data_IF_542078209357
#
_entry.id   IF_542078209357
#
_cell.length_a   1.000
_cell.length_b   1.000
_cell.length_c   1.000
_cell.angle_alpha   90.00
_cell.angle_beta   90.00
_cell.angle_gamma   90.00
#
_symmetry.space_group_name_H-M   'P 1'
#
loop_
_entity.id
_entity.type
_entity.pdbx_description
1 polymer ?
#
# COMPACT_ATOMS: atom_id res chain seq x y z
N UNK A 1 -0.21 -8.97 1.64
CA UNK A 1 -1.41 -9.90 1.52
C UNK A 1 -2.33 -10.66 2.15
N UNK A 2 -3.46 -10.77 2.40
CA UNK A 2 -3.70 -11.56 3.44
C UNK A 2 -3.35 -12.04 4.89
N UNK A 3 -2.58 -10.56 5.42
CA UNK A 3 -2.14 -11.23 6.72
C UNK A 3 -2.76 -11.78 7.81
N UNK A 4 -4.03 -11.16 7.64
CA UNK A 4 -5.06 -11.71 8.39
C UNK A 4 -5.29 -12.59 8.81
N UNK A 5 -5.18 -13.85 7.46
CA UNK A 5 -5.59 -15.48 7.74
C UNK A 5 -4.30 -16.11 8.48
N UNK A 6 -3.09 -15.37 7.90
CA UNK A 6 -2.23 -16.22 8.29
C UNK A 6 -2.25 -15.89 10.25
N UNK A 7 -1.98 -14.29 10.47
CA UNK A 7 -1.95 -13.93 12.18
C UNK A 7 -3.45 -14.83 13.00
N UNK A 8 -4.52 -15.31 11.82
CA UNK A 8 -5.45 -16.26 12.62
C UNK A 8 -4.99 -17.55 13.15
N UNK A 9 -4.28 -17.94 11.56
CA UNK A 9 -3.58 -19.16 11.63
C UNK A 9 -2.84 -19.75 12.43
N UNK A 10 -1.82 -18.39 13.10
CA UNK A 10 -1.12 -18.48 13.86
C UNK A 10 -1.89 -18.15 15.60
N UNK A 11 -2.58 -17.64 15.60
CA UNK A 11 -3.48 -17.67 17.10
C UNK A 11 -4.07 -19.06 17.25
N UNK A 12 -4.69 -19.60 16.53
CA UNK A 12 -5.01 -21.15 16.55
C UNK A 12 -3.77 -21.85 16.67
N UNK A 13 -3.03 -22.31 15.76
CA UNK A 13 -1.51 -23.17 16.15
C UNK A 13 -0.77 -22.23 17.86
N UNK A 14 -0.91 -21.72 18.05
CA UNK A 14 -0.52 -21.18 19.35
C UNK A 14 -1.87 -21.18 20.59
N UNK A 15 -2.93 -21.76 20.39
CA UNK A 15 -3.99 -22.13 21.44
C UNK A 15 -4.38 -20.71 21.97
N UNK A 16 -4.46 -19.19 20.81
CA UNK A 16 -5.23 -18.41 21.76
C UNK A 16 -6.83 -18.34 22.11
N UNK A 17 -7.19 -18.99 23.70
CA UNK A 17 -8.10 -18.29 23.60
C UNK A 17 -9.07 -17.40 24.28
N UNK A 18 -8.36 -16.61 24.13
CA UNK A 18 -8.88 -15.13 24.07
C UNK A 18 -10.13 -14.41 23.52
N UNK A 19 -11.19 -13.97 23.66
CA UNK A 19 -11.85 -13.45 22.82
C UNK A 19 -11.06 -12.13 21.80
N UNK A 20 -11.05 -11.70 20.56
CA UNK A 20 -10.46 -10.88 19.64
C UNK A 20 -11.32 -10.35 18.67
N UNK A 21 -10.92 -9.34 18.06
CA UNK A 21 -11.39 -8.85 16.94
C UNK A 21 -9.98 -8.64 16.27
N UNK A 22 -10.12 -9.50 14.88
CA UNK A 22 -9.42 -8.93 13.97
C UNK A 22 -9.73 -8.52 12.52
N UNK A 23 -9.00 -7.72 11.94
CA UNK A 23 -8.82 -6.98 10.62
C UNK A 23 -7.59 -6.58 10.06
N UNK A 24 -7.70 -6.35 8.82
CA UNK A 24 -6.88 -5.89 7.75
C UNK A 24 -7.04 -4.76 7.22
N UNK A 25 -5.71 -3.46 7.52
CA UNK A 25 -5.90 -2.35 6.63
C UNK A 25 -5.00 -3.14 5.47
N UNK A 26 -5.61 -1.94 3.81
CA UNK A 26 -5.00 -2.23 2.58
C UNK A 26 -3.49 -1.92 2.75
N UNK A 27 -3.50 -1.13 3.55
CA UNK A 27 -1.73 -0.50 3.67
C UNK A 27 -1.72 0.17 4.78
N UNK A 28 -0.56 0.68 5.15
CA UNK A 28 -0.13 1.85 6.15
C UNK A 28 -0.70 3.35 6.27
N UNK A 29 -1.55 3.77 7.32
CA UNK A 29 -1.77 5.27 7.30
C UNK A 29 -0.60 6.43 6.89
N UNK A 30 0.44 6.13 7.12
CA UNK A 30 1.30 6.88 7.25
C UNK A 30 2.34 6.26 5.94
N UNK A 31 2.54 7.82 4.85
CA UNK A 31 3.90 7.59 4.57
C UNK A 31 5.02 8.41 5.68
N UNK A 32 5.99 7.38 6.15
CA UNK A 32 6.98 8.16 7.08
C UNK A 32 8.13 6.85 7.31
N UNK A 33 9.23 7.84 7.51
CA UNK A 33 10.48 7.47 7.81
C UNK A 33 11.46 7.27 8.97
N UNK A 34 11.66 6.06 9.58
CA UNK A 34 12.53 6.73 10.32
C UNK A 34 13.78 7.56 10.42
N UNK A 35 14.27 8.38 10.90
CA UNK A 35 15.51 9.74 10.76
C UNK A 35 16.46 9.52 11.81
N UNK A 36 16.33 8.87 13.08
CA UNK A 36 16.98 8.30 13.60
C UNK A 36 16.17 7.86 14.77
N UNK A 37 16.96 6.70 15.85
CA UNK A 37 16.09 5.59 16.66
C UNK A 37 14.98 6.63 17.69
N UNK A 38 14.12 6.53 17.77
CA UNK A 38 12.75 6.97 18.20
C UNK A 38 12.21 8.07 17.58
N UNK A 39 12.79 8.53 16.39
CA UNK A 39 12.04 9.89 15.48
C UNK A 39 11.57 9.31 14.69
N UNK A 40 10.39 9.49 14.11
CA UNK A 40 9.66 9.37 12.59
C UNK A 40 9.17 10.27 12.39
N UNK A 41 9.57 10.59 10.67
CA UNK A 41 9.47 11.90 9.71
C UNK A 41 7.99 11.31 9.51
N UNK A 42 6.94 11.99 9.42
CA UNK A 42 5.46 11.86 9.12
C UNK A 42 5.36 12.53 7.50
N UNK A 43 5.35 12.12 6.81
CA UNK A 43 5.85 12.77 5.08
C UNK A 43 4.66 13.39 4.91
N UNK A 44 3.31 12.10 4.78
CA UNK A 44 2.03 12.52 4.30
C UNK A 44 0.83 11.52 5.11
N UNK A 45 -0.53 11.99 5.07
CA UNK A 45 -1.13 10.95 5.47
C UNK A 45 -2.36 10.82 4.59
N UNK A 46 -2.68 8.92 4.26
CA UNK A 46 -3.60 9.19 3.66
C UNK A 46 -5.15 9.48 3.44
N UNK A 47 -5.35 9.96 3.09
CA UNK A 47 -7.21 10.24 3.10
C UNK A 47 -7.54 9.32 3.00
N UNK A 48 -7.84 7.95 2.23
CA UNK A 48 -8.51 6.87 2.32
C UNK A 48 -7.81 5.68 2.36
N UNK A 49 -8.20 4.52 3.32
CA UNK A 49 -7.45 3.49 3.51
C UNK A 49 -8.24 2.78 3.81
N UNK A 50 -8.49 1.18 2.58
CA UNK A 50 -9.41 0.33 2.89
C UNK A 50 -9.53 -0.56 4.18
N UNK A 51 -10.33 -1.08 4.85
CA UNK A 51 -10.40 -1.68 6.04
C UNK A 51 -11.33 -2.54 6.23
N UNK A 52 -11.37 -4.05 6.06
CA UNK A 52 -12.11 -4.75 6.65
C UNK A 52 -11.40 -5.81 7.53
N UNK A 53 -12.46 -6.57 8.39
CA UNK A 53 -12.38 -7.67 9.33
C UNK A 53 -11.80 -9.13 8.98
N UNK A 54 -11.86 -10.10 9.73
CA UNK A 54 -11.89 -11.37 9.49
C UNK A 54 -12.60 -12.05 10.71
N UNK A 55 -14.10 -12.41 10.31
CA UNK A 55 -14.88 -12.45 9.29
C UNK A 55 -15.64 -10.80 9.35
N UNK A 56 -15.57 -10.19 7.98
CA UNK A 56 -16.17 -9.44 7.27
C UNK A 56 -17.50 -8.86 7.86
N UNK A 57 -18.16 -9.60 8.93
CA UNK A 57 -19.29 -9.05 9.41
C UNK A 57 -19.12 -8.12 10.52
N UNK A 58 -17.54 -8.32 11.36
CA UNK A 58 -17.17 -7.52 12.65
C UNK A 58 -16.71 -6.00 11.85
N UNK A 59 -16.45 -5.69 10.37
CA UNK A 59 -16.50 -4.84 10.03
C UNK A 59 -16.92 -3.40 10.68
N UNK A 60 -18.05 -3.15 10.56
CA UNK A 60 -18.65 -2.36 11.37
C UNK A 60 -18.91 -1.80 12.65
N UNK A 61 -18.96 -3.31 13.11
CA UNK A 61 -18.08 -2.79 14.63
C UNK A 61 -16.76 -2.24 15.00
N UNK A 62 -16.26 -2.73 14.23
CA UNK A 62 -14.64 -2.15 14.92
C UNK A 62 -14.14 -0.80 14.05
N UNK A 63 -14.89 -0.92 12.58
CA UNK A 63 -14.78 0.49 12.41
C UNK A 63 -15.60 1.76 13.16
N UNK A 64 -16.42 1.63 13.49
CA UNK A 64 -17.13 2.21 14.89
C UNK A 64 -16.36 2.86 16.04
N UNK A 65 -15.25 1.72 16.29
CA UNK A 65 -14.67 1.67 17.20
C UNK A 65 -13.42 2.37 17.57
N UNK A 66 -12.85 2.32 16.03
CA UNK A 66 -11.42 2.94 15.64
C UNK A 66 -11.77 4.35 14.78
N UNK A 67 -12.89 4.92 14.22
CA UNK A 67 -12.91 5.72 13.58
C UNK A 67 -12.76 7.53 14.56
N UNK A 68 -13.11 7.63 15.47
CA UNK A 68 -12.33 8.50 15.82
C UNK A 68 -11.08 8.67 16.19
N UNK A 69 -10.29 8.10 16.15
CA UNK A 69 -8.68 8.02 15.79
C UNK A 69 -8.31 7.63 14.53
N UNK A 70 -8.72 7.13 13.44
CA UNK A 70 -8.34 6.81 12.31
C UNK A 70 -9.53 6.99 11.30
N UNK A 71 -9.73 8.49 11.00
CA UNK A 71 -10.99 8.50 10.67
C UNK A 71 -11.19 7.86 8.69
N UNK A 72 -9.55 8.12 8.20
CA UNK A 72 -9.61 7.25 7.18
C UNK A 72 -9.64 6.12 6.75
N UNK A 73 -10.32 5.46 7.20
CA UNK A 73 -10.47 3.45 7.07
C UNK A 73 -11.99 3.83 6.51
N UNK A 74 -11.78 3.42 5.32
CA UNK A 74 -13.63 3.04 4.76
C UNK A 74 -13.24 1.65 4.33
N UNK A 75 -15.16 1.40 4.77
CA UNK A 75 -15.05 0.03 4.66
C UNK A 75 -15.03 -0.92 3.14
N UNK A 76 -14.21 -2.31 3.38
CA UNK A 76 -13.92 -3.13 2.19
C UNK A 76 -15.05 -4.40 2.80
N UNK A 77 -15.43 -5.11 1.33
CA UNK A 77 -16.20 -5.76 1.57
C UNK A 77 -15.48 -7.30 2.35
N UNK A 78 -14.26 -7.28 1.97
CA UNK A 78 -13.55 -8.40 2.61
C UNK A 78 -12.45 -8.55 2.52
N UNK A 79 -11.40 -8.94 3.55
CA UNK A 79 -10.47 -9.40 3.71
C UNK A 79 -9.00 -9.63 1.88
N UNK A 80 -10.25 -10.27 1.41
CA UNK A 80 -9.37 -10.25 -0.26
C UNK A 80 -9.37 -9.04 -0.66
N UNK A 81 -10.25 -7.97 -0.52
CA UNK A 81 -10.32 -6.77 -1.33
C UNK A 81 -9.10 -5.47 -0.64
N UNK A 82 -8.62 -5.81 0.71
CA UNK A 82 -7.58 -5.40 1.55
C UNK A 82 -6.86 -5.68 0.69
N UNK A 83 -6.41 -6.95 0.83
CA UNK A 83 -5.00 -7.78 0.71
C UNK A 83 -4.28 -7.53 -1.17
N UNK A 84 -5.46 -7.87 -2.08
CA UNK A 84 -5.08 -7.34 -3.17
C UNK A 84 -5.19 -5.69 -3.73
N UNK A 85 -5.56 -4.72 -3.00
CA UNK A 85 -5.29 -3.34 -3.49
C UNK A 85 -4.42 -2.89 -2.36
N UNK A 86 -3.27 -3.64 -2.23
CA UNK A 86 -1.79 -3.24 -1.96
C UNK A 86 -0.77 -3.86 -3.26
N UNK A 87 -0.97 -2.30 -3.60
CA UNK A 87 0.06 -2.06 -4.52
C UNK A 87 1.03 -2.11 -4.61
N UNK A 88 1.65 -1.80 -3.05
CA UNK A 88 3.22 -1.96 -2.48
C UNK A 88 3.80 -2.93 -3.15
N UNK A 89 3.16 -4.21 -3.38
CA UNK A 89 3.79 -5.19 -3.57
C UNK A 89 4.08 -5.49 -5.42
N UNK A 90 3.31 -4.57 -6.04
CA UNK A 90 3.42 -4.14 -7.37
C UNK A 90 4.57 -3.28 -7.48
N UNK A 91 4.36 -2.37 -7.20
CA UNK A 91 4.98 -1.17 -7.01
C UNK A 91 6.68 -1.10 -7.06
N UNK A 92 6.80 -1.47 -5.75
CA UNK A 92 8.33 -1.28 -5.53
C UNK A 92 9.07 -2.04 -5.95
N UNK A 93 9.12 -3.40 -6.72
CA UNK A 93 9.77 -4.07 -6.95
C UNK A 93 10.05 -3.98 -8.35
N UNK A 94 9.11 -3.50 -9.23
CA UNK A 94 8.78 -3.07 -10.73
C UNK A 94 10.35 -1.49 -10.55
N UNK A 95 9.95 -1.33 -9.92
CA UNK A 95 10.86 0.47 -9.50
C UNK A 95 12.13 0.22 -9.28
N UNK A 96 12.50 -0.39 -8.00
CA UNK A 96 13.58 -1.20 -7.67
C UNK A 96 14.58 -2.02 -8.83
N UNK A 97 13.67 -3.13 -9.86
CA UNK A 97 14.43 -3.55 -10.76
C UNK A 97 15.34 -2.72 -11.91
N UNK A 98 13.77 -1.74 -12.25
CA UNK A 98 14.39 -1.02 -13.23
C UNK A 98 15.64 0.18 -12.99
N UNK A 99 15.92 0.27 -11.74
CA UNK A 99 16.80 1.06 -11.37
C UNK A 99 17.80 0.49 -10.19
N UNK A 100 18.02 -0.84 -10.47
CA UNK A 100 19.10 -1.60 -10.04
C UNK A 100 20.75 -1.15 -9.70
N UNK A 101 20.68 -0.88 -11.32
CA UNK A 101 22.53 -0.39 -11.69
C UNK A 101 22.26 1.43 -10.66
N UNK A 102 21.42 2.01 -10.76
CA UNK A 102 21.64 3.07 -10.37
C UNK A 102 21.43 3.21 -8.84
N UNK A 103 20.63 2.13 -7.98
CA UNK A 103 20.79 2.20 -6.43
C UNK A 103 21.96 1.48 -6.05
N UNK A 104 22.21 0.42 -6.44
CA UNK A 104 23.51 -0.08 -6.15
C UNK A 104 24.88 0.62 -6.36
N UNK A 105 24.94 1.72 -7.22
CA UNK A 105 26.15 2.60 -7.92
C UNK A 105 25.88 3.79 -6.32
N UNK A 106 24.66 3.78 -5.57
CA UNK A 106 24.35 4.77 -5.28
C UNK A 106 24.17 6.65 -5.24
N UNK A 107 23.78 6.00 -7.05
CA UNK A 107 23.91 7.76 -7.47
C UNK A 107 22.53 8.29 -7.07
N UNK A 108 21.73 9.68 -6.83
CA UNK A 108 20.99 10.24 -6.54
C UNK A 108 19.75 9.43 -7.34
N UNK A 109 18.83 8.98 -6.74
CA UNK A 109 17.50 8.89 -6.95
C UNK A 109 16.32 8.83 -6.42
N UNK A 110 15.53 9.54 -6.60
CA UNK A 110 14.11 9.77 -5.81
C UNK A 110 13.18 8.78 -6.46
N UNK A 111 12.83 7.74 -5.64
CA UNK A 111 12.37 6.45 -5.70
C UNK A 111 10.79 6.58 -6.46
N UNK A 112 10.44 7.95 -6.27
CA UNK A 112 8.82 7.94 -7.32
C UNK A 112 8.82 8.92 -8.27
N UNK A 113 9.83 10.32 -7.49
CA UNK A 113 9.94 11.63 -8.77
C UNK A 113 10.43 11.65 -9.85
N UNK A 114 11.85 10.20 -9.83
CA UNK A 114 12.62 10.24 -11.01
C UNK A 114 12.01 8.99 -11.90
N UNK A 115 10.79 8.75 -11.57
CA UNK A 115 10.11 7.56 -12.34
C UNK A 115 9.80 8.03 -13.95
N UNK A 116 10.07 7.07 -14.69
CA UNK A 116 9.86 7.33 -15.88
C UNK A 116 8.72 6.34 -16.21
N UNK A 117 7.79 7.17 -17.65
CA UNK A 117 7.13 6.76 -18.23
C UNK A 117 6.97 5.53 -18.63
N UNK A 118 8.10 4.98 -19.12
CA UNK A 118 8.15 3.25 -19.27
C UNK A 118 8.25 2.39 -18.26
N UNK A 119 8.77 3.02 -17.28
CA UNK A 119 8.70 1.79 -16.00
C UNK A 119 7.33 2.02 -15.21
N UNK A 120 6.65 3.25 -15.43
CA UNK A 120 5.39 3.62 -14.98
C UNK A 120 4.78 3.10 -16.18
N UNK A 121 4.33 2.62 -17.66
CA UNK A 121 3.82 1.55 -18.61
C UNK A 121 3.66 0.08 -18.18
N UNK A 122 5.04 -0.25 -17.80
CA UNK A 122 5.49 -1.43 -17.19
C UNK A 122 4.88 -1.82 -15.95
N UNK A 123 4.74 -0.87 -14.56
CA UNK A 123 3.96 -1.14 -13.89
C UNK A 123 2.52 -1.03 -14.15
N UNK A 124 1.49 -0.42 -14.59
CA UNK A 124 0.49 -0.33 -15.33
C UNK A 124 -0.16 -2.18 -16.16
N UNK A 125 1.32 -2.41 -16.67
CA UNK A 125 0.91 -3.82 -17.21
C UNK A 125 0.84 -4.77 -15.99
N UNK A 126 2.13 -4.65 -15.58
CA UNK A 126 2.05 -5.59 -14.54
C UNK A 126 0.63 -5.59 -13.22
N UNK A 127 0.45 -4.43 -13.36
CA UNK A 127 -1.07 -4.49 -12.85
C UNK A 127 -2.32 -4.88 -13.12
N UNK A 128 -2.19 -5.13 -14.53
CA UNK A 128 -3.69 -5.97 -14.95
C UNK A 128 -3.63 -7.32 -14.71
N UNK A 129 -2.00 -8.05 -14.64
CA UNK A 129 -2.29 -9.53 -13.57
C UNK A 129 -3.24 -9.56 -12.29
N UNK A 130 -2.86 -8.52 -11.26
CA UNK A 130 -3.50 -8.49 -10.11
C UNK A 130 -5.04 -8.27 -10.50
N UNK A 131 -5.30 -6.83 -11.00
CA UNK A 131 -6.81 -7.31 -11.52
C UNK A 131 -7.33 -8.43 -12.01
N UNK A 132 -6.66 -9.02 -13.03
CA UNK A 132 -7.53 -10.48 -13.25
C UNK A 132 -7.65 -10.98 -12.14
N UNK A 133 -6.69 -11.34 -11.19
CA UNK A 133 -6.57 -11.91 -9.92
C UNK A 133 -8.33 -11.52 -9.19
N UNK A 134 -8.24 -10.08 -9.27
CA UNK A 134 -9.13 -9.67 -8.20
C UNK A 134 -10.65 -10.26 -9.10
N UNK A 135 -10.64 -9.90 -10.40
CA UNK A 135 -12.28 -10.32 -11.28
C UNK A 135 -12.18 -11.56 -11.15
N UNK A 136 -11.42 -12.57 -11.47
CA UNK A 136 -11.54 -13.73 -11.17
C UNK A 136 -11.80 -14.38 -9.68
N UNK A 137 -12.11 -13.66 -8.56
CA UNK A 137 -12.38 -13.89 -7.26
C UNK A 137 -14.04 -12.67 -7.45
N UNK A 138 -14.19 -12.31 -8.20
CA UNK A 138 -15.73 -11.42 -8.28
C UNK A 138 -15.57 -10.00 -7.59
N UNK A 139 -13.89 -9.80 -7.15
CA UNK A 139 -13.72 -8.37 -6.68
C UNK A 139 -13.35 -7.12 -7.40
N UNK A 140 -14.12 -5.95 -7.92
CA UNK A 140 -13.47 -4.97 -8.64
C UNK A 140 -12.50 -4.09 -7.79
N UNK A 141 -11.12 -3.98 -8.84
CA UNK A 141 -9.97 -3.79 -7.91
C UNK A 141 -10.19 -2.30 -8.51
N UNK A 142 -9.50 -1.30 -7.65
CA UNK A 142 -9.08 0.44 -8.66
C UNK A 142 -7.38 -0.40 -9.17
N UNK A 143 -7.09 -0.04 -10.58
CA UNK A 143 -6.22 0.10 -11.25
C UNK A 143 -4.76 0.93 -10.30
N UNK A 144 -3.56 0.55 -10.27
CA UNK A 144 -2.52 1.37 -9.40
C UNK A 144 -2.76 2.99 -10.05
N UNK A 145 -3.05 3.39 -10.81
CA UNK A 145 -2.86 4.98 -11.30
C UNK A 145 -4.72 5.43 -10.53
N UNK A 146 -5.99 4.95 -10.08
CA UNK A 146 -6.69 5.81 -9.64
C UNK A 146 -6.29 5.25 -8.04
N UNK A 147 -5.57 4.73 -7.66
CA UNK A 147 -5.95 3.68 -6.73
C UNK A 147 -4.73 4.98 -5.56
N UNK A 148 -3.33 5.52 -6.52
CA UNK A 148 -2.93 6.73 -6.01
C UNK A 148 -4.12 7.99 -5.66
N UNK A 149 -4.81 8.02 -6.76
CA UNK A 149 -5.69 9.50 -6.71
C UNK A 149 -6.57 8.98 -5.26
N UNK A 150 -7.11 7.52 -5.17
CA UNK A 150 -7.65 7.35 -3.87
C UNK A 150 -7.26 7.84 -2.62
N UNK A 151 -5.98 6.97 -2.52
CA UNK A 151 -5.58 7.13 -1.46
C UNK A 151 -4.75 8.77 -1.34
N UNK A 152 -4.43 9.47 -1.97
CA UNK A 152 -3.53 11.30 -1.77
C UNK A 152 -4.84 11.78 -2.67
N UNK A 153 -5.98 12.20 -2.69
CA UNK A 153 -6.69 13.55 -3.41
C UNK A 153 -6.14 14.45 -4.05
N UNK A 154 -5.42 15.02 -3.46
CA UNK A 154 -4.58 16.10 -3.77
C UNK A 154 -3.40 15.52 -4.96
N UNK A 155 -3.20 14.55 -5.61
CA UNK A 155 -2.55 14.22 -6.83
C UNK A 155 -3.13 14.22 -8.04
N UNK A 156 -2.17 15.47 -8.28
CA UNK A 156 -2.03 15.78 -9.82
C UNK A 156 -1.48 14.97 -11.49
N UNK A 157 -2.52 14.83 -12.09
CA UNK A 157 -2.02 13.81 -13.08
C UNK A 157 -2.85 12.97 -13.93
N UNK A 158 -2.87 12.65 -15.00
CA UNK A 158 -3.61 11.77 -15.68
C UNK A 158 -3.49 10.44 -16.32
N UNK A 159 -1.87 10.24 -16.08
CA UNK A 159 -0.88 8.72 -16.04
C UNK A 159 -0.62 8.48 -14.79
N UNK A 160 -0.38 7.53 -14.42
CA UNK A 160 0.67 6.87 -13.38
C UNK A 160 1.93 8.12 -13.11
N UNK A 161 2.21 7.49 -14.10
CA UNK A 161 3.66 8.68 -14.06
C UNK A 161 3.52 10.52 -13.41
N UNK A 162 2.76 11.01 -13.87
CA UNK A 162 2.23 12.46 -13.34
C UNK A 162 2.10 12.48 -12.05
N UNK A 163 1.11 11.39 -11.69
CA UNK A 163 0.40 11.01 -10.11
C UNK A 163 1.68 10.81 -9.28
N UNK A 164 2.88 9.92 -9.87
CA UNK A 164 3.73 9.62 -8.92
C UNK A 164 4.69 11.09 -8.60
N UNK A 165 5.19 12.03 -9.73
CA UNK A 165 5.81 12.89 -9.67
C UNK A 165 5.66 13.93 -8.47
N UNK A 166 4.05 14.47 -9.24
CA UNK A 166 3.15 15.21 -8.59
C UNK A 166 2.43 14.82 -7.45
N UNK A 167 2.63 13.98 -6.57
CA UNK A 167 2.30 13.71 -4.95
C UNK A 167 3.20 13.91 -4.38
N UNK A 168 2.39 15.30 -3.46
CA UNK A 168 3.91 15.77 -2.17
C UNK A 168 4.34 14.68 -1.61
N UNK A 169 3.48 13.62 -1.07
CA UNK A 169 4.12 12.68 0.20
C UNK A 169 4.89 11.50 -0.73
N UNK A 170 5.38 11.63 -1.69
CA UNK A 170 6.27 10.92 -2.19
C UNK A 170 7.62 11.64 -3.23
N UNK A 171 7.47 13.37 -2.91
CA UNK A 171 8.44 13.63 -3.81
C UNK A 171 9.76 13.94 -3.12
N UNK A 172 9.60 13.32 -1.59
CA UNK A 172 11.14 13.59 -1.39
C UNK A 172 11.77 12.20 -0.46
N UNK A 173 11.17 10.82 -0.67
CA UNK A 173 11.62 9.80 -1.25
C UNK A 173 12.90 9.35 -1.59
N UNK A 174 13.63 9.39 -0.90
CA UNK A 174 14.85 8.72 -2.16
C UNK A 174 14.65 6.78 -1.88
N UNK A 175 15.64 6.65 -3.09
CA UNK A 175 15.64 5.22 -3.03
C UNK A 175 16.37 4.58 -1.46
N UNK A 176 16.20 2.95 -1.60
CA UNK A 176 16.90 2.94 -0.60
C UNK A 176 18.73 2.36 -0.93
N UNK A 177 19.04 2.02 0.32
CA UNK A 177 20.79 2.21 -0.18
C UNK A 177 20.89 0.81 -0.86
N UNK A 178 20.22 -0.31 -1.34
CA UNK A 178 20.52 -1.60 -1.75
C UNK A 178 19.19 -2.08 -2.33
N UNK A 179 19.27 -2.74 -3.43
CA UNK A 179 17.82 -3.44 -3.78
C UNK A 179 17.42 -4.88 -3.27
N UNK A 180 18.20 -5.36 -1.83
CA UNK A 180 18.07 -6.09 -0.91
C UNK A 180 17.57 -5.53 0.20
N UNK A 181 17.53 -4.11 0.01
CA UNK A 181 17.06 -3.59 1.71
C UNK A 181 15.42 -2.75 0.95
N UNK A 182 14.64 -3.14 1.96
CA UNK A 182 13.14 -2.59 1.88
C UNK A 182 13.31 -1.13 1.97
N UNK A 183 12.38 -0.55 0.90
CA UNK A 183 12.22 0.65 1.71
C UNK A 183 11.29 1.27 3.28
#
# INVERSE_FOLDING_TARGET
TCGALEFKQTLTKYGCNKKYYLAEAQTLVYACRIVEDGIVNIIGIKDEVLFSALPASHTDHILNTIAPYYPCFTKAENILRTGLENIGAIFHPCVCLFNAATIERHDEFWFYRDMTEQVAKFIEKFDAERLAVGKAYGIDLLNVTDWIKFAYNDTKGDTLCERMKNNPAYHDIKAPGSIFTRQ
#
